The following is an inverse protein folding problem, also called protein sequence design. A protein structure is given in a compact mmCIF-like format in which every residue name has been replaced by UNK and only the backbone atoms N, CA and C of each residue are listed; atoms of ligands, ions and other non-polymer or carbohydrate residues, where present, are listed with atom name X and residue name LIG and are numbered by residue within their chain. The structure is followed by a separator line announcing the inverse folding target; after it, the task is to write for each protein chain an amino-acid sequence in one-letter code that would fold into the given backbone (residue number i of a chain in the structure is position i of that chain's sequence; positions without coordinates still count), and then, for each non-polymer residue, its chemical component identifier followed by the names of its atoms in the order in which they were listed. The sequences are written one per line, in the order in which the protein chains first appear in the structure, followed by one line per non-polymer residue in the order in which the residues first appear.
data_IF_765233117266
#
_entry.id   IF_765233117266
#
_cell.length_a   1.000
_cell.length_b   1.000
_cell.length_c   1.000
_cell.angle_alpha   90.00
_cell.angle_beta   90.00
_cell.angle_gamma   90.00
#
_symmetry.space_group_name_H-M   'P 1'
#
loop_
_entity.id
_entity.type
_entity.pdbx_description
1 polymer ?
#
# COMPACT_ATOMS: atom_id res chain seq x y z
N UNK A 1 21.55 2.33 20.62
CA UNK A 1 20.46 2.11 19.64
C UNK A 1 21.11 1.78 18.46
N UNK A 2 20.55 0.94 17.77
CA UNK A 2 20.92 1.04 15.75
C UNK A 2 19.37 1.82 15.22
N UNK A 3 19.46 3.12 15.75
CA UNK A 3 18.17 3.35 14.75
C UNK A 3 19.18 3.69 13.67
N UNK A 4 18.50 2.93 12.62
CA UNK A 4 18.63 3.18 11.03
C UNK A 4 19.19 4.90 10.66
N UNK A 5 19.29 5.63 11.92
CA UNK A 5 19.40 6.91 10.93
C UNK A 5 20.45 7.90 10.66
N UNK A 6 21.41 6.79 11.07
CA UNK A 6 22.68 7.74 10.04
C UNK A 6 23.39 6.52 9.21
N UNK A 7 23.09 5.58 8.44
CA UNK A 7 23.52 4.45 7.51
C UNK A 7 23.38 4.57 6.45
N UNK A 8 24.00 5.13 5.33
CA UNK A 8 23.73 5.62 4.52
C UNK A 8 23.23 6.98 3.89
N UNK A 9 22.80 7.84 4.94
CA UNK A 9 22.17 9.32 4.56
C UNK A 9 23.27 10.06 5.54
N UNK A 10 24.59 10.29 4.81
CA UNK A 10 25.09 11.44 5.67
C UNK A 10 24.95 13.19 4.77
N UNK A 11 23.83 12.91 4.04
CA UNK A 11 24.16 14.13 3.40
C UNK A 11 22.49 14.26 3.04
N UNK A 12 21.44 13.45 3.66
CA UNK A 12 19.59 13.76 3.46
C UNK A 12 19.39 13.95 4.53
N UNK A 13 18.20 14.99 4.95
CA UNK A 13 17.70 15.48 6.06
C UNK A 13 17.26 14.23 6.75
N UNK A 14 17.16 14.03 8.55
CA UNK A 14 17.48 13.16 9.03
C UNK A 14 15.45 12.69 8.95
N UNK A 15 15.65 10.88 8.55
CA UNK A 15 14.97 10.50 9.24
C UNK A 15 13.90 9.33 8.39
N UNK A 16 15.15 8.44 8.33
CA UNK A 16 14.44 7.01 8.56
C UNK A 16 14.04 6.63 9.78
N UNK A 17 13.47 6.26 10.26
CA UNK A 17 12.78 5.66 11.86
C UNK A 17 13.53 4.49 11.93
N UNK A 18 14.45 3.81 12.44
CA UNK A 18 14.93 2.30 12.58
C UNK A 18 13.89 1.59 13.36
N UNK A 19 13.67 0.48 11.99
CA UNK A 19 12.83 -0.41 12.77
C UNK A 19 13.62 -1.75 13.02
N UNK A 20 12.85 -2.90 13.60
CA UNK A 20 12.93 -3.70 14.38
C UNK A 20 13.92 -4.70 13.10
N UNK A 21 13.24 -5.28 12.01
CA UNK A 21 13.72 -5.80 11.03
C UNK A 21 15.03 -5.54 10.69
N UNK A 22 15.78 -4.51 10.57
CA UNK A 22 16.87 -3.78 9.92
C UNK A 22 17.54 -3.79 10.96
N UNK A 23 17.34 -3.66 11.89
CA UNK A 23 18.63 -3.53 13.37
C UNK A 23 18.89 -5.10 13.23
N UNK A 24 17.75 -5.85 13.34
CA UNK A 24 18.35 -7.78 13.22
C UNK A 24 18.86 -7.92 12.05
N UNK A 25 18.97 -7.53 10.94
CA UNK A 25 20.00 -7.94 9.75
C UNK A 25 21.13 -7.26 9.95
N UNK A 26 21.50 -5.94 10.63
CA UNK A 26 22.70 -5.43 11.12
C UNK A 26 23.20 -6.13 11.80
N UNK A 27 22.41 -6.40 13.05
CA UNK A 27 23.27 -7.15 14.07
C UNK A 27 23.55 -8.88 13.41
N UNK A 28 23.14 -9.28 12.74
CA UNK A 28 22.69 -10.30 12.49
C UNK A 28 24.43 -10.73 11.47
N UNK A 29 24.16 -9.44 10.77
CA UNK A 29 24.99 -9.51 8.88
C UNK A 29 26.73 -9.02 9.30
N UNK A 30 26.93 -8.35 10.89
CA UNK A 30 28.00 -7.32 11.01
C UNK A 30 28.16 -6.35 9.84
N UNK A 31 26.85 -6.11 9.07
CA UNK A 31 27.40 -4.98 8.28
C UNK A 31 26.27 -3.94 8.00
N UNK A 32 26.14 -3.22 7.52
CA UNK A 32 25.72 -2.06 6.86
C UNK A 32 24.98 -2.32 5.61
N UNK A 33 23.22 -2.98 6.32
CA UNK A 33 22.36 -3.32 5.10
C UNK A 33 21.75 -2.26 4.64
N UNK A 34 21.80 -2.15 3.22
CA UNK A 34 21.18 -0.86 2.29
C UNK A 34 19.79 -0.89 2.51
N UNK A 35 19.21 0.59 3.09
CA UNK A 35 18.05 -0.15 3.17
C UNK A 35 16.98 0.19 2.06
N UNK A 36 16.05 -0.76 1.52
CA UNK A 36 15.53 -0.95 0.57
C UNK A 36 14.32 0.33 0.34
N UNK A 37 13.87 1.32 1.31
CA UNK A 37 13.78 2.78 0.83
C UNK A 37 14.39 3.34 0.76
N UNK A 38 16.06 3.27 0.65
CA UNK A 38 16.83 4.22 0.58
C UNK A 38 17.00 4.12 -0.96
N UNK A 39 17.02 2.81 -1.08
CA UNK A 39 17.60 1.93 -2.69
C UNK A 39 16.13 2.75 -3.43
N UNK A 40 15.42 2.34 -3.41
CA UNK A 40 14.05 2.80 -3.96
C UNK A 40 13.91 4.75 -4.41
N UNK A 41 14.15 5.07 -3.06
CA UNK A 41 14.57 6.67 -3.40
C UNK A 41 15.59 6.85 -4.23
N UNK A 42 16.47 6.49 -4.14
CA UNK A 42 18.06 6.90 -4.78
C UNK A 42 17.61 6.44 -6.71
N UNK A 43 16.89 5.10 -6.58
CA UNK A 43 16.44 5.23 -8.02
C UNK A 43 15.22 5.89 -8.74
N UNK A 44 14.52 6.62 -8.00
CA UNK A 44 13.57 7.60 -8.41
C UNK A 44 14.85 8.93 -8.68
N UNK A 45 15.54 9.38 -7.76
CA UNK A 45 16.61 10.44 -8.16
C UNK A 45 16.97 10.42 -9.45
N UNK A 46 17.99 9.12 -9.71
CA UNK A 46 18.58 8.93 -10.82
C UNK A 46 17.44 8.38 -12.20
N UNK A 47 16.24 8.34 -12.15
CA UNK A 47 16.09 7.98 -12.49
C UNK A 47 15.21 6.66 -13.12
N UNK A 48 16.18 5.50 -12.73
CA UNK A 48 16.07 4.31 -12.64
C UNK A 48 14.64 3.86 -12.12
N UNK A 49 14.37 4.23 -11.65
CA UNK A 49 12.58 3.84 -11.15
C UNK A 49 11.53 3.49 -12.09
N UNK A 50 12.00 4.72 -13.50
CA UNK A 50 10.88 4.91 -14.04
C UNK A 50 10.94 3.62 -15.52
N UNK A 51 12.21 3.10 -15.20
CA UNK A 51 12.67 2.13 -16.27
C UNK A 51 12.84 0.45 -15.60
N UNK A 52 12.08 0.87 -14.11
CA UNK A 52 12.04 -0.61 -13.08
C UNK A 52 11.08 -1.57 -14.52
N UNK A 53 11.67 -2.75 -14.90
CA UNK A 53 10.99 -3.88 -15.47
C UNK A 53 9.93 -4.37 -15.13
N UNK A 54 9.99 -4.78 -13.94
CA UNK A 54 8.76 -5.43 -13.18
C UNK A 54 8.00 -4.46 -13.14
N UNK A 55 8.01 -3.03 -12.56
CA UNK A 55 6.72 -2.35 -12.93
C UNK A 55 6.09 -1.64 -14.42
N UNK A 56 7.83 -1.88 -15.36
CA UNK A 56 6.78 -1.52 -16.45
C UNK A 56 6.13 -2.07 -17.20
N UNK A 57 6.18 -3.58 -17.10
CA UNK A 57 5.91 -5.20 -17.44
C UNK A 57 4.50 -5.02 -16.88
N UNK A 58 4.07 -4.84 -15.92
CA UNK A 58 2.66 -5.04 -15.35
C UNK A 58 1.89 -3.71 -15.75
N UNK A 59 2.27 -2.68 -15.77
CA UNK A 59 1.47 -1.19 -16.45
C UNK A 59 1.42 -1.72 -17.73
N UNK A 60 2.30 -1.95 -18.56
CA UNK A 60 2.20 -2.40 -19.85
C UNK A 60 1.01 -3.49 -20.05
N UNK A 61 1.07 -4.09 -19.77
CA UNK A 61 0.38 -5.48 -19.61
C UNK A 61 -1.29 -5.10 -19.79
N UNK A 62 -1.23 -3.99 -18.42
CA UNK A 62 -2.65 -3.67 -18.07
C UNK A 62 -2.96 -2.76 -19.07
N UNK A 63 -2.15 -1.55 -19.89
CA UNK A 63 -2.77 -0.74 -20.68
C UNK A 63 -3.35 -1.46 -22.29
N UNK A 64 -2.04 -2.62 -22.24
CA UNK A 64 -2.45 -3.32 -23.62
C UNK A 64 -3.88 -4.12 -23.57
N UNK A 65 -3.89 -4.24 -22.62
CA UNK A 65 -5.19 -5.21 -22.19
C UNK A 65 -6.88 -4.33 -22.01
N UNK A 66 -6.06 -3.05 -21.58
CA UNK A 66 -6.53 -2.37 -21.43
C UNK A 66 -7.71 -2.52 -20.02
N UNK A 67 -7.21 -3.69 -18.90
CA UNK A 67 -7.76 -3.81 -17.62
C UNK A 67 -7.06 -2.58 -16.74
N UNK A 68 -7.56 -2.80 -15.97
CA UNK A 68 -7.29 -1.70 -14.69
C UNK A 68 -5.75 -1.74 -13.68
N UNK A 69 -5.36 -0.64 -13.10
CA UNK A 69 -4.54 -0.60 -12.24
C UNK A 69 -4.68 -0.43 -11.09
N UNK A 70 -4.77 -1.38 -10.36
CA UNK A 70 -4.61 -1.41 -8.98
C UNK A 70 -3.90 -1.10 -7.87
N UNK A 71 -3.98 -0.14 -6.99
CA UNK A 71 -2.82 0.08 -5.94
C UNK A 71 -2.82 0.47 -4.92
N UNK A 72 -2.41 0.15 -3.97
CA UNK A 72 -2.26 0.59 -2.16
C UNK A 72 -1.32 1.05 -1.68
N UNK A 73 -1.54 1.86 -0.93
CA UNK A 73 -0.37 2.87 -0.29
C UNK A 73 -0.91 3.24 1.43
N UNK A 74 0.05 3.15 2.10
CA UNK A 74 -0.10 3.45 3.45
C UNK A 74 0.12 5.19 3.60
N UNK A 75 -0.92 5.95 3.77
CA UNK A 75 -0.56 6.94 3.59
C UNK A 75 0.04 7.66 4.77
N UNK A 76 1.50 7.78 4.90
CA UNK A 76 2.17 8.02 5.97
C UNK A 76 3.78 8.49 4.86
N UNK A 77 4.80 8.82 5.74
CA UNK A 77 6.42 8.83 5.11
C UNK A 77 6.70 10.49 4.38
N UNK A 78 6.04 11.10 5.25
CA UNK A 78 6.21 12.27 4.43
C UNK A 78 7.61 13.04 5.38
N UNK A 79 8.45 13.66 4.26
CA UNK A 79 9.99 14.45 4.73
C UNK A 79 9.73 14.88 6.10
N UNK A 80 10.13 14.50 6.78
CA UNK A 80 10.55 14.89 8.29
C UNK A 80 10.30 14.06 9.39
N UNK A 81 9.35 14.09 10.50
CA UNK A 81 9.45 12.59 11.58
C UNK A 81 8.08 12.22 11.10
N UNK A 82 7.40 11.84 10.18
CA UNK A 82 6.51 10.87 9.64
C UNK A 82 6.78 9.52 9.41
N UNK A 83 6.96 8.63 10.02
CA UNK A 83 7.37 7.49 10.43
C UNK A 83 7.32 6.32 8.68
N UNK A 84 8.43 6.83 7.97
CA UNK A 84 8.49 5.92 7.16
C UNK A 84 9.08 4.95 7.26
N UNK A 85 8.10 3.87 7.94
CA UNK A 85 8.35 2.11 8.26
C UNK A 85 7.78 1.73 7.10
N UNK A 86 6.97 1.97 6.72
CA UNK A 86 6.24 1.09 5.41
C UNK A 86 6.26 1.71 4.02
N UNK A 87 6.30 3.26 4.01
CA UNK A 87 6.17 4.00 2.62
C UNK A 87 6.62 4.61 2.77
N UNK A 88 7.19 5.62 2.12
CA UNK A 88 7.50 6.75 1.50
C UNK A 88 6.77 7.72 0.31
N UNK A 89 6.33 8.98 0.91
CA UNK A 89 5.37 9.94 0.16
C UNK A 89 6.22 9.76 -1.37
N UNK A 90 7.46 9.95 -0.97
CA UNK A 90 7.96 10.54 -2.95
C UNK A 90 7.82 8.81 -3.37
N UNK A 91 7.68 7.92 -3.15
CA UNK A 91 7.26 6.58 -3.70
C UNK A 91 6.16 6.66 -4.27
N UNK A 92 5.50 6.98 -3.60
CA UNK A 92 3.75 7.45 -4.41
C UNK A 92 3.88 8.17 -5.42
N UNK A 93 4.76 9.74 -5.25
CA UNK A 93 4.60 10.94 -6.04
C UNK A 93 5.11 10.12 -7.45
N UNK A 94 6.74 9.54 -7.22
CA UNK A 94 7.21 8.87 -8.39
C UNK A 94 6.13 8.08 -9.27
N UNK A 95 5.41 7.12 -8.54
CA UNK A 95 4.61 5.86 -9.03
C UNK A 95 3.63 6.72 -9.81
N UNK A 96 2.79 7.43 -9.35
CA UNK A 96 2.03 8.69 -10.03
C UNK A 96 2.46 9.48 -10.78
N UNK A 97 3.40 10.15 -11.39
CA UNK A 97 4.22 10.35 -12.41
C UNK A 97 4.76 9.18 -13.51
N UNK A 98 4.91 7.73 -13.26
CA UNK A 98 4.68 6.64 -13.80
C UNK A 98 3.60 6.31 -14.60
N UNK A 99 2.59 6.28 -13.85
CA UNK A 99 1.42 5.75 -14.27
C UNK A 99 0.47 7.26 -15.18
N UNK A 100 0.66 8.46 -14.92
CA UNK A 100 -0.13 9.78 -15.68
C UNK A 100 0.38 10.75 -16.19
N UNK A 101 1.81 10.50 -16.15
CA UNK A 101 3.20 11.36 -17.27
C UNK A 101 3.42 10.30 -17.69
N UNK A 102 3.91 9.67 -17.96
CA UNK A 102 4.48 8.51 -18.88
C UNK A 102 3.85 7.70 -19.45
N UNK A 103 3.30 6.97 -18.52
CA UNK A 103 2.21 6.11 -19.46
C UNK A 103 0.97 6.56 -19.97
N UNK A 104 1.20 8.04 -19.21
CA UNK A 104 -1.07 7.98 -20.00
C UNK A 104 -1.89 7.68 -19.80
N UNK A 105 -1.84 6.99 -18.62
CA UNK A 105 -3.44 6.10 -18.12
C UNK A 105 -4.38 6.88 -18.24
N UNK A 106 -5.43 6.72 -19.03
CA UNK A 106 -6.96 7.44 -18.77
C UNK A 106 -7.06 6.74 -16.74
N UNK A 107 -7.43 7.90 -16.24
CA UNK A 107 -8.05 7.99 -14.90
C UNK A 107 -8.79 7.16 -14.27
N UNK A 108 -10.03 6.69 -15.38
CA UNK A 108 -11.41 5.88 -15.22
C UNK A 108 -9.99 4.16 -15.11
N UNK A 109 -8.61 4.11 -15.49
CA UNK A 109 -8.32 3.06 -15.28
C UNK A 109 -7.29 2.30 -14.04
N UNK A 110 -7.30 3.70 -13.29
CA UNK A 110 -6.37 3.37 -12.37
C UNK A 110 -7.13 3.65 -10.90
N UNK A 111 -7.40 2.78 -10.02
CA UNK A 111 -7.74 2.39 -8.67
C UNK A 111 -6.83 2.71 -7.44
N UNK A 112 -6.80 3.17 -6.37
CA UNK A 112 -5.82 3.84 -5.42
C UNK A 112 -6.63 3.13 -4.22
N UNK A 113 -6.22 2.01 -3.25
CA UNK A 113 -6.56 2.20 -2.10
C UNK A 113 -6.01 3.13 -1.20
N UNK A 114 -6.06 3.59 -0.58
CA UNK A 114 -5.23 4.36 0.45
C UNK A 114 -5.79 3.78 2.11
N UNK A 115 -4.74 3.51 2.45
CA UNK A 115 -4.20 2.80 3.93
C UNK A 115 -4.26 3.82 5.03
N UNK A 116 -4.84 4.23 5.55
CA UNK A 116 -5.22 5.27 7.16
C UNK A 116 -3.42 4.70 8.10
N UNK A 117 -2.81 5.33 8.71
CA UNK A 117 -1.57 5.05 9.33
C UNK A 117 -2.21 4.51 11.10
N UNK A 118 -2.31 5.96 11.19
CA UNK A 118 -2.86 6.27 12.80
C UNK A 118 -2.01 5.41 13.74
N UNK A 119 -0.69 5.11 13.30
CA UNK A 119 0.22 4.43 14.24
C UNK A 119 1.61 4.67 14.34
N UNK A 120 2.12 5.18 13.25
CA UNK A 120 3.87 5.16 12.54
C UNK A 120 3.69 6.74 12.57
N UNK A 121 2.77 7.37 12.01
CA UNK A 121 2.14 8.75 12.04
C UNK A 121 1.19 9.45 12.83
N UNK A 122 0.60 10.19 13.40
CA UNK A 122 0.06 10.88 14.11
C UNK A 122 -1.30 9.97 14.50
N UNK A 123 -2.27 9.66 15.29
CA UNK A 123 -3.56 8.88 15.49
C UNK A 123 -4.22 8.98 14.54
N UNK A 124 -4.62 10.69 14.48
CA UNK A 124 -5.68 11.32 13.68
C UNK A 124 -4.99 12.23 12.45
N UNK A 125 -4.09 11.75 11.79
CA UNK A 125 -3.04 12.49 10.87
C UNK A 125 -3.81 12.43 9.48
N UNK A 126 -5.02 11.30 9.40
CA UNK A 126 -5.36 11.50 7.98
C UNK A 126 -5.96 12.91 7.39
N UNK A 127 -6.53 13.14 8.78
CA UNK A 127 -7.61 14.60 8.62
C UNK A 127 -6.97 15.68 9.32
N UNK A 128 -5.75 15.72 9.87
CA UNK A 128 -5.94 16.73 11.34
C UNK A 128 -4.19 17.13 10.51
N UNK A 129 -3.42 18.35 11.30
CA UNK A 129 -2.33 18.66 11.20
C UNK A 129 -1.32 18.31 12.67
N UNK A 130 -1.01 17.26 12.70
CA UNK A 130 -0.06 16.50 13.77
C UNK A 130 1.18 17.24 13.97
N UNK A 131 2.27 17.60 14.68
CA UNK A 131 3.56 17.90 15.06
C UNK A 131 4.42 18.07 13.27
N UNK A 132 3.42 19.07 12.47
CA UNK A 132 3.67 19.29 11.37
C UNK A 132 3.60 18.69 9.93
N UNK A 133 2.70 17.33 10.89
CA UNK A 133 2.73 16.38 9.57
C UNK A 133 1.14 16.28 9.86
N UNK A 134 0.67 15.70 8.75
CA UNK A 134 -0.46 15.05 8.57
C UNK A 134 -1.44 15.85 7.76
N UNK A 135 -2.98 15.81 7.72
CA UNK A 135 -4.07 16.12 6.76
C UNK A 135 -3.45 15.28 5.24
N UNK A 136 -3.21 13.94 5.44
CA UNK A 136 -2.41 12.77 4.24
C UNK A 136 -3.99 12.71 3.31
N UNK A 137 -5.32 12.83 3.71
CA UNK A 137 -5.52 12.81 2.56
C UNK A 137 -6.11 14.39 1.99
N UNK A 138 -6.15 15.43 2.42
CA UNK A 138 -5.70 16.49 1.97
C UNK A 138 -4.64 16.88 0.61
N UNK A 139 -3.40 16.21 1.50
CA UNK A 139 -2.02 16.21 0.71
C UNK A 139 -2.39 15.22 -0.44
N UNK A 140 -3.35 13.84 -0.62
CA UNK A 140 -3.64 12.45 -1.52
C UNK A 140 -4.50 13.99 -2.47
N UNK A 141 -5.34 14.25 -2.08
CA UNK A 141 -6.59 15.07 -2.80
C UNK A 141 -5.37 16.06 -3.98
N UNK A 142 -4.71 16.83 -3.50
CA UNK A 142 -3.62 17.93 -4.06
C UNK A 142 -3.07 17.29 -5.14
N UNK A 143 -2.36 15.85 -4.59
CA UNK A 143 -1.11 15.50 -5.54
C UNK A 143 -2.22 14.49 -6.65
N UNK A 144 -3.15 14.10 -6.39
CA UNK A 144 -4.01 13.60 -7.19
C UNK A 144 -4.53 14.68 -8.50
N UNK A 145 -4.95 15.76 -7.86
CA UNK A 145 -5.50 16.84 -8.38
C UNK A 145 -4.08 17.28 -9.34
N UNK A 146 -3.16 17.03 -9.34
CA UNK A 146 -1.94 17.69 -10.37
C UNK A 146 -2.17 16.95 -11.45
N UNK A 147 -2.92 15.91 -11.81
CA UNK A 147 -3.20 14.68 -12.81
C UNK A 147 -4.64 14.79 -13.21
N UNK A 148 -5.16 15.72 -12.27
CA UNK A 148 -6.76 15.68 -12.93
C UNK A 148 -7.86 13.91 -12.61
N UNK A 149 -6.60 13.73 -11.51
CA UNK A 149 -6.96 11.92 -11.16
C UNK A 149 -7.60 11.59 -9.56
N UNK A 150 -8.36 12.74 -8.85
CA UNK A 150 -9.22 12.47 -7.76
C UNK A 150 -9.86 11.70 -7.76
N UNK A 151 -10.43 11.25 -9.19
CA UNK A 151 -11.58 9.64 -9.58
C UNK A 151 -10.95 8.54 -9.02
N UNK A 152 -9.47 8.48 -9.23
CA UNK A 152 -8.25 7.15 -8.78
C UNK A 152 -8.64 6.79 -7.35
N UNK A 153 -8.95 8.02 -6.29
CA UNK A 153 -8.93 7.22 -4.78
C UNK A 153 -10.45 6.47 -4.82
N UNK A 154 -10.23 4.87 -4.98
CA UNK A 154 -10.65 3.94 -4.80
C UNK A 154 -11.68 3.06 -3.64
N UNK A 155 -10.99 3.22 -2.19
CA UNK A 155 -10.59 2.83 -1.51
C UNK A 155 -9.94 3.51 -0.28
N UNK A 156 -10.85 3.54 1.14
CA UNK A 156 -9.98 4.17 2.13
C UNK A 156 -9.82 3.36 3.26
N UNK A 157 -9.55 2.68 4.18
CA UNK A 157 -9.43 1.92 5.03
C UNK A 157 -8.32 2.14 6.20
N UNK A 158 -8.55 1.28 7.18
CA UNK A 158 -7.26 1.59 8.55
C UNK A 158 -6.47 0.40 8.42
N UNK A 159 -5.38 0.70 8.50
CA UNK A 159 -3.99 -0.55 8.80
C UNK A 159 -4.61 -1.63 9.45
N UNK A 160 -4.97 -1.35 10.56
CA UNK A 160 -5.27 -2.49 11.29
C UNK A 160 -6.01 -3.89 10.53
N UNK A 161 -6.95 -3.23 9.82
CA UNK A 161 -7.42 -4.08 8.88
C UNK A 161 -6.87 -4.63 7.05
N UNK A 162 -6.06 -3.54 6.59
CA UNK A 162 -5.63 -3.68 5.40
C UNK A 162 -4.60 -4.44 5.67
N UNK A 163 -3.35 -4.32 6.73
CA UNK A 163 -2.08 -4.60 6.97
C UNK A 163 -1.88 -5.46 8.30
N UNK A 164 -3.16 -6.23 8.09
CA UNK A 164 -2.91 -7.33 9.54
C UNK A 164 -1.97 -8.63 9.23
N UNK A 165 -1.10 -8.69 10.17
CA UNK A 165 0.18 -9.41 10.26
C UNK A 165 0.10 -10.85 11.03
N UNK A 166 -1.41 -10.82 12.00
CA UNK A 166 -1.44 -11.66 12.60
C UNK A 166 -2.58 -12.73 11.87
N UNK A 167 -2.99 -12.51 10.57
CA UNK A 167 -2.75 -13.88 9.44
C UNK A 167 -4.56 -13.68 10.42
N UNK A 168 -5.42 -12.85 10.93
CA UNK A 168 -7.15 -12.84 11.32
C UNK A 168 -7.84 -13.21 9.64
N UNK A 169 -8.37 -14.00 9.41
CA UNK A 169 -9.08 -14.15 8.44
C UNK A 169 -10.09 -13.23 8.38
N UNK A 170 -11.02 -12.54 9.35
CA UNK A 170 -12.28 -11.62 9.35
C UNK A 170 -11.33 -10.40 8.40
N UNK A 171 -10.03 -10.05 9.68
CA UNK A 171 -9.24 -8.98 8.60
C UNK A 171 -9.26 -9.05 7.39
N UNK A 172 -8.74 -9.97 6.54
CA UNK A 172 -8.33 -10.47 5.37
C UNK A 172 -9.52 -10.63 4.39
N UNK A 173 -10.61 -10.82 4.75
CA UNK A 173 -12.03 -11.17 4.51
C UNK A 173 -13.04 -9.80 4.05
N UNK A 174 -12.68 -8.88 4.65
CA UNK A 174 -13.26 -7.52 5.06
C UNK A 174 -12.20 -6.47 3.87
N UNK A 175 -11.10 -6.87 3.86
CA UNK A 175 -9.86 -6.26 2.74
C UNK A 175 -10.34 -6.62 1.48
N UNK A 176 -10.55 -8.10 1.21
CA UNK A 176 -10.91 -8.64 0.11
C UNK A 176 -12.35 -7.85 -0.47
N UNK A 177 -13.30 -7.61 0.67
CA UNK A 177 -14.96 -7.54 0.65
C UNK A 177 -15.02 -6.21 0.02
N UNK A 178 -13.93 -5.40 0.85
CA UNK A 178 -13.89 -4.20 0.35
C UNK A 178 -13.38 -4.03 -1.50
N UNK A 179 -12.37 -4.39 -1.97
CA UNK A 179 -11.72 -4.17 -3.00
C UNK A 179 -12.31 -5.46 -4.41
N UNK A 180 -13.50 -5.73 -3.94
CA UNK A 180 -13.90 -6.47 -4.70
C UNK A 180 -15.76 -5.79 -4.86
N UNK A 181 -16.22 -4.89 -4.20
CA UNK A 181 -17.09 -4.13 -3.99
C UNK A 181 -18.40 -4.37 -3.24
N UNK A 182 -17.64 -4.64 -1.83
CA UNK A 182 -18.44 -5.07 -0.57
C UNK A 182 -17.70 -3.96 0.47
N UNK A 183 -18.38 -2.92 0.05
CA UNK A 183 -17.84 -1.84 1.45
C UNK A 183 -18.76 -1.63 2.16
N UNK A 184 -18.24 -1.46 3.52
CA UNK A 184 -19.22 -0.65 4.57
C UNK A 184 -19.94 0.60 4.14
N UNK A 185 -18.99 1.62 3.87
CA UNK A 185 -19.45 2.65 3.14
C UNK A 185 -19.76 3.26 2.19
N UNK A 186 -20.33 3.95 1.44
CA UNK A 186 -19.98 3.93 -0.24
C UNK A 186 -20.28 5.54 -0.13
N UNK A 187 -19.38 6.28 -0.75
CA UNK A 187 -19.35 8.04 -0.81
C UNK A 187 -19.09 8.37 -2.15
N UNK A 188 -19.19 9.59 -2.39
CA UNK A 188 -18.43 10.09 -3.57
C UNK A 188 -17.55 10.33 -4.05
N UNK A 189 -17.39 11.60 -2.36
CA UNK A 189 -16.12 12.69 -2.07
C UNK A 189 -15.03 12.51 -1.36
N UNK A 190 -13.93 13.07 -1.48
CA UNK A 190 -13.01 13.17 -0.42
C UNK A 190 -13.65 14.19 0.92
N UNK A 191 -14.26 15.28 0.68
CA UNK A 191 -15.29 15.64 2.06
C UNK A 191 -16.15 14.65 2.84
N UNK A 192 -16.97 13.87 2.09
CA UNK A 192 -17.45 12.62 2.27
C UNK A 192 -16.88 11.56 3.59
N UNK A 193 -15.68 11.22 2.52
CA UNK A 193 -14.50 10.39 3.88
C UNK A 193 -14.29 11.02 4.49
N UNK A 194 -13.80 12.74 4.57
CA UNK A 194 -13.46 13.09 5.58
C UNK A 194 -14.75 13.02 6.83
N UNK A 195 -16.02 13.04 6.53
CA UNK A 195 -16.59 13.56 7.61
C UNK A 195 -16.61 12.05 8.30
N UNK A 196 -16.63 10.99 7.62
CA UNK A 196 -16.92 9.47 8.20
C UNK A 196 -15.65 8.99 9.00
N UNK A 197 -14.54 9.59 8.52
CA UNK A 197 -13.23 9.48 9.74
C UNK A 197 -13.28 10.56 11.00
N UNK A 198 -14.14 11.39 10.85
CA UNK A 198 -14.07 12.56 11.59
C UNK A 198 -15.12 12.51 12.60
N UNK A 199 -16.25 11.35 12.09
CA UNK A 199 -16.98 10.66 13.29
C UNK A 199 -16.96 9.75 13.74
N UNK A 200 -16.15 8.75 13.21
CA UNK A 200 -15.25 7.72 13.39
C UNK A 200 -14.50 8.50 15.27
N UNK A 201 -12.86 9.52 14.41
CA UNK A 201 -12.85 10.07 15.87
C UNK A 201 -13.71 10.84 16.52
N UNK A 202 -14.59 11.26 16.52
CA UNK A 202 -15.48 11.70 17.81
C UNK A 202 -15.58 10.29 18.60
N UNK A 203 -15.76 9.31 18.12
CA UNK A 203 -16.18 8.16 18.72
C UNK A 203 -15.08 7.17 19.37
N UNK A 204 -14.39 7.97 19.44
CA UNK A 204 -12.50 7.62 20.33
C UNK A 204 -11.83 6.39 19.06
N UNK A 205 -12.18 6.35 18.05
CA UNK A 205 -11.59 5.31 17.26
C UNK A 205 -10.16 6.51 16.78
N UNK A 206 -9.25 5.51 16.21
CA UNK A 206 -8.08 6.25 15.51
C UNK A 206 -7.83 5.56 13.64
N UNK A 207 -7.16 6.46 13.27
CA UNK A 207 -6.86 6.39 12.01
C UNK A 207 -6.78 4.70 11.09
N UNK A 208 -6.14 4.50 12.27
CA UNK A 208 -5.83 2.78 11.88
C UNK A 208 -7.16 1.44 12.60
N UNK A 209 -8.41 2.21 12.59
CA UNK A 209 -9.43 1.75 12.85
C UNK A 209 -10.43 1.91 12.19
N UNK A 210 -10.54 2.68 11.31
CA UNK A 210 -11.11 3.76 10.01
C UNK A 210 -11.93 2.40 9.61
N UNK A 211 -13.21 1.83 9.03
CA UNK A 211 -13.84 0.85 8.53
C UNK A 211 -13.71 1.40 6.77
N UNK A 212 -13.83 0.34 6.31
CA UNK A 212 -13.90 0.36 4.39
C UNK A 212 -14.82 1.06 4.24
N UNK A 213 -14.30 1.85 3.20
CA UNK A 213 -15.02 3.37 2.48
C UNK A 213 -14.78 3.12 1.24
N UNK A 214 -15.88 2.95 0.51
CA UNK A 214 -15.45 2.94 -0.93
C UNK A 214 -16.22 4.35 -1.65
N UNK A 215 -15.39 4.61 -2.72
CA UNK A 215 -15.70 6.10 -3.32
C UNK A 215 -16.06 5.57 -4.85
N UNK A 216 -17.69 6.27 -5.20
CA UNK A 216 -18.14 6.12 -5.91
C UNK A 216 -17.17 6.97 -7.07
N UNK A 217 -17.47 7.03 -8.60
CA UNK A 217 -17.03 7.96 -9.47
C UNK A 217 -18.13 8.83 -9.28
N UNK A 218 -17.75 10.02 -10.22
CA UNK A 218 -19.00 11.14 -10.98
C UNK A 218 -19.96 10.71 -11.76
N UNK A 219 -19.62 9.71 -12.68
CA UNK A 219 -20.20 9.20 -13.37
C UNK A 219 -21.13 7.92 -12.70
N UNK A 220 -21.42 7.23 -12.00
CA UNK A 220 -21.67 6.19 -10.84
C UNK A 220 -21.15 5.35 -11.07
N UNK A 221 -20.13 5.00 -11.17
CA UNK A 221 -19.38 3.87 -11.36
C UNK A 221 -18.70 3.43 -10.36
N UNK A 222 -18.90 2.03 -9.61
CA UNK A 222 -18.17 1.88 -7.97
C UNK A 222 -16.97 1.38 -8.56
N UNK A 223 -15.63 1.62 -7.62
CA UNK A 223 -14.58 0.74 -7.78
C UNK A 223 -14.94 -0.36 -7.85
N UNK A 224 -14.42 -1.90 -8.42
CA UNK A 224 -13.98 -3.22 -8.21
C UNK A 224 -12.59 -4.02 -8.57
N UNK A 225 -12.12 -4.56 -8.04
CA UNK A 225 -11.00 -5.37 -8.17
C UNK A 225 -11.53 -6.35 -9.19
N UNK A 226 -11.31 -6.45 -9.96
CA UNK A 226 -11.71 -7.11 -11.69
C UNK A 226 -10.78 -8.97 -12.15
N UNK A 227 -11.42 -9.85 -12.68
CA UNK A 227 -10.67 -10.47 -12.94
C UNK A 227 -9.74 -10.20 -14.18
N UNK A 228 -7.90 -10.43 -14.05
CA UNK A 228 -7.14 -9.91 -14.96
C UNK A 228 -6.77 -8.55 -14.85
N UNK A 229 -7.37 -7.97 -13.74
CA UNK A 229 -6.40 -6.37 -13.44
C UNK A 229 -4.83 -6.28 -12.98
N UNK A 230 -4.56 -5.80 -13.19
CA UNK A 230 -3.27 -5.88 -12.19
C UNK A 230 -3.44 -5.02 -11.19
N UNK A 231 -2.51 -5.31 -10.13
CA UNK A 231 -2.54 -4.96 -8.33
C UNK A 231 -1.10 -4.78 -8.33
N UNK A 232 -0.82 -3.21 -7.82
CA UNK A 232 0.60 -3.12 -7.12
C UNK A 232 0.33 -2.48 -5.81
N UNK A 233 1.38 -3.47 -4.63
CA UNK A 233 1.79 -2.73 -3.74
C UNK A 233 3.08 -1.89 -3.69
N UNK A 234 2.72 -0.81 -3.24
CA UNK A 234 3.86 0.54 -3.25
C UNK A 234 4.20 0.66 -1.27
N UNK A 235 3.85 -0.96 -0.76
CA UNK A 235 4.36 -0.35 0.98
C UNK A 235 5.82 -1.52 0.65
N UNK A 236 6.70 -1.19 1.07
CA UNK A 236 8.10 -1.39 0.88
C UNK A 236 8.21 -2.83 2.47
N UNK A 237 7.43 -2.30 3.51
CA UNK A 237 7.53 -3.77 4.82
C UNK A 237 6.72 -4.76 4.15
N UNK A 238 7.75 -5.76 4.48
CA UNK A 238 6.54 -7.05 4.05
C UNK A 238 6.00 -7.75 5.15
N UNK A 239 6.39 -7.48 6.36
CA UNK A 239 5.71 -8.40 7.40
C UNK A 239 3.85 -8.33 7.46
N UNK A 240 3.75 -6.95 7.26
CA UNK A 240 2.07 -6.44 7.07
C UNK A 240 1.64 -6.77 5.95
N UNK A 241 2.26 -6.81 4.62
CA UNK A 241 1.68 -7.17 3.48
C UNK A 241 1.07 -8.77 2.91
N UNK A 242 2.15 -9.29 3.76
CA UNK A 242 1.79 -10.79 3.00
C UNK A 242 0.53 -11.10 3.02
N UNK A 243 -0.24 -11.09 3.94
CA UNK A 243 -1.73 -11.51 4.37
C UNK A 243 -2.42 -11.12 3.00
N UNK A 244 -2.33 -9.55 2.87
CA UNK A 244 -2.82 -9.10 1.13
C UNK A 244 -2.75 -9.82 0.37
N UNK A 245 -1.31 -9.85 -0.07
CA UNK A 245 -0.68 -10.74 -1.36
C UNK A 245 -0.81 -11.79 -1.42
N UNK A 246 -0.84 -12.55 -0.41
CA UNK A 246 -1.48 -14.22 -0.27
C UNK A 246 -2.84 -14.03 -0.63
N UNK A 247 -3.72 -13.63 -0.55
CA UNK A 247 -5.16 -13.73 -0.78
C UNK A 247 -5.35 -12.98 -1.90
N UNK A 248 -4.83 -11.85 -2.62
CA UNK A 248 -5.12 -11.87 -4.12
C UNK A 248 -4.47 -12.60 -4.98
N UNK A 249 -2.97 -13.52 -4.58
CA UNK A 249 -2.15 -13.90 -5.13
C UNK A 249 -2.99 -15.73 -5.24
N UNK A 250 -3.73 -15.75 -4.36
CA UNK A 250 -4.84 -17.01 -4.26
C UNK A 250 -4.21 -17.82 -3.54
N UNK A 251 -3.08 -17.50 -2.18
CA UNK A 251 -1.89 -18.60 -1.81
C UNK A 251 -2.64 -18.85 -0.15
N UNK A 252 -3.66 -19.50 -0.85
CA UNK A 252 -4.46 -20.19 0.34
C UNK A 252 -4.08 -21.05 1.29
N UNK A 253 -3.40 -22.18 0.87
CA UNK A 253 -2.53 -22.68 1.67
C UNK A 253 -1.62 -22.14 2.32
N UNK A 254 -0.50 -21.31 1.72
CA UNK A 254 0.27 -20.34 2.72
C UNK A 254 -0.59 -19.60 3.96
N UNK A 255 -1.53 -18.81 3.68
CA UNK A 255 -2.07 -18.19 4.32
C UNK A 255 -3.01 -18.86 5.57
N UNK A 256 -3.33 -20.15 5.58
CA UNK A 256 -4.13 -21.44 6.28
C UNK A 256 -2.71 -21.35 7.14
N UNK A 257 -1.81 -22.06 6.63
CA UNK A 257 -0.67 -22.39 7.55
C UNK A 257 0.11 -21.17 8.44
N UNK A 258 0.05 -19.95 8.04
CA UNK A 258 0.73 -18.96 8.75
C UNK A 258 -0.59 -18.42 10.00
N UNK A 259 -1.57 -18.64 9.83
CA UNK A 259 -2.84 -18.83 10.71
C UNK A 259 -2.81 -19.37 11.47
N UNK A 260 -2.97 -21.19 11.10
CA UNK A 260 -2.75 -22.19 11.95
C UNK A 260 -1.47 -21.97 13.07
N UNK A 261 -0.06 -21.56 12.36
CA UNK A 261 0.96 -20.95 13.64
C UNK A 261 0.56 -20.21 14.42
N UNK A 262 -0.33 -19.76 14.63
CA UNK A 262 -0.53 -18.71 15.31
C UNK A 262 -1.80 -18.93 16.23
N UNK A 263 -2.14 -20.07 16.43
CA UNK A 263 -3.38 -20.71 16.71
C UNK A 263 -4.25 -20.22 16.45
N UNK A 264 -4.59 -19.70 14.88
CA UNK A 264 -5.86 -19.11 14.25
C UNK A 264 -6.60 -20.06 13.97
N UNK A 265 -7.45 -20.49 13.42
CA UNK A 265 -8.33 -20.52 12.03
C UNK A 265 -8.23 -20.05 11.13
N UNK A 266 -8.32 -20.55 9.88
CA UNK A 266 -8.67 -20.27 8.33
C UNK A 266 -9.14 -21.10 7.75
N UNK A 267 -10.13 -20.81 7.31
CA UNK A 267 -11.23 -21.39 5.93
C UNK A 267 -10.72 -21.00 4.77
N UNK A 268 -10.58 -19.70 4.40
CA UNK A 268 -10.31 -19.02 3.34
C UNK A 268 -11.02 -19.70 1.99
N UNK A 269 -12.40 -20.20 1.87
CA UNK A 269 -12.93 -20.74 0.72
C UNK A 269 -13.40 -19.50 0.13
N UNK A 270 -13.87 -18.46 0.91
CA UNK A 270 -13.87 -16.91 0.01
C UNK A 270 -13.27 -16.59 -1.27
N UNK A 271 -11.68 -16.90 -1.01
CA UNK A 271 -10.24 -17.09 -2.05
C UNK A 271 -10.35 -17.80 -2.97
N UNK A 272 -12.05 -18.30 -3.14
CA UNK A 272 -11.94 -19.68 -4.50
C UNK A 272 -12.17 -19.05 -5.77
N UNK A 273 -12.69 -17.51 -5.57
CA UNK A 273 -12.37 -16.74 -7.09
C UNK A 273 -11.11 -16.50 -7.25
N UNK A 274 -10.15 -17.33 -8.06
CA UNK A 274 -8.65 -16.54 -8.37
C UNK A 274 -9.64 -15.76 -9.76
N UNK A 275 -8.81 -14.39 -9.20
CA UNK A 275 -9.25 -13.13 -9.93
C UNK A 275 -8.22 -13.04 -11.42
N UNK A 276 -6.78 -14.17 -10.98
CA UNK A 276 -6.11 -13.85 -12.03
C UNK A 276 -5.36 -12.49 -12.65
N UNK A 277 -5.02 -12.52 -10.94
CA UNK A 277 -4.57 -10.62 -10.91
C UNK A 277 -2.79 -10.66 -11.62
N UNK A 278 -2.79 -9.63 -12.36
CA UNK A 278 -0.88 -9.57 -12.71
C UNK A 278 -0.31 -8.66 -11.43
N UNK A 279 -0.05 -9.27 -10.52
CA UNK A 279 0.71 -8.70 -8.99
C UNK A 279 1.69 -8.45 -9.04
N UNK A 280 2.45 -6.85 -8.90
CA UNK A 280 4.05 -6.57 -8.58
C UNK A 280 3.60 -6.34 -7.01
N UNK A 281 4.82 -6.17 -6.54
CA UNK A 281 5.33 -5.48 -5.19
C UNK A 281 6.19 -4.97 -5.43
N UNK A 282 6.91 -3.61 -4.56
CA UNK A 282 7.42 -3.26 -4.76
C UNK A 282 8.81 -4.00 -3.74
N UNK A 283 8.76 -4.54 -2.97
CA UNK A 283 9.53 -5.70 -2.23
C UNK A 283 9.33 -6.63 -2.35
N UNK A 284 10.09 -8.07 -1.97
CA UNK A 284 10.03 -9.09 -1.72
C UNK A 284 8.83 -9.39 -0.49
N UNK A 285 8.19 -9.95 -0.06
CA UNK A 285 7.08 -10.20 0.82
C UNK A 285 7.60 -11.26 1.13
N UNK A 286 7.33 -12.43 0.50
CA UNK A 286 7.72 -13.86 0.72
C UNK A 286 8.34 -14.88 -0.24
N UNK A 287 9.11 -15.14 -0.33
CA UNK A 287 9.80 -15.82 -1.57
C UNK A 287 8.50 -17.32 -2.47
N UNK A 288 7.67 -17.92 -1.92
CA UNK A 288 6.67 -18.59 -2.36
C UNK A 288 5.90 -17.62 -3.19
N UNK A 289 6.16 -16.24 -2.92
CA UNK A 289 5.29 -15.64 -3.91
C UNK A 289 5.83 -15.01 -5.52
N UNK A 290 7.03 -15.41 -5.56
CA UNK A 290 7.58 -15.11 -6.94
C UNK A 290 7.72 -16.47 -7.53
N UNK A 291 8.24 -17.84 -6.50
CA UNK A 291 8.60 -19.16 -7.12
C UNK A 291 7.00 -19.57 -7.76
N UNK A 292 5.85 -20.26 -6.66
CA UNK A 292 4.71 -20.72 -6.58
C UNK A 292 3.53 -19.66 -7.05
N UNK A 293 3.54 -18.42 -6.82
CA UNK A 293 2.06 -17.51 -7.30
C UNK A 293 2.67 -16.30 -8.13
N UNK A 294 3.17 -16.51 -9.25
CA UNK A 294 3.90 -15.92 -9.94
C UNK A 294 3.74 -14.40 -9.97
N UNK A 295 3.97 -13.43 -8.51
CA UNK A 295 3.68 -12.26 -7.67
C UNK A 295 5.44 -11.77 -8.34
N UNK A 296 5.36 -10.41 -8.88
CA UNK A 296 6.53 -9.89 -9.24
C UNK A 296 7.16 -9.18 -8.42
N UNK A 297 8.25 -9.03 -8.72
CA UNK A 297 9.36 -8.23 -7.23
C UNK A 297 9.84 -7.21 -8.28
N UNK A 298 9.66 -5.64 -7.96
CA UNK A 298 10.21 -4.32 -8.36
C UNK A 298 11.39 -4.02 -7.63
N UNK A 299 11.75 -4.60 -6.63
CA UNK A 299 13.24 -4.56 -5.84
C UNK A 299 13.54 -6.05 -4.82
N UNK A 300 13.69 -6.39 -5.65
CA UNK A 300 14.17 -7.68 -5.05
C UNK A 300 15.23 -7.50 -4.01
N UNK A 301 14.90 -8.48 -3.09
CA UNK A 301 16.39 -8.96 -1.60
C UNK A 301 17.32 -9.31 -2.84
N UNK A 302 18.70 -8.83 -2.70
CA UNK A 302 19.99 -8.89 -2.93
C UNK A 302 20.85 -10.50 -2.09
#
# INVERSE_FOLDING_TARGET
SASGMWVGFENLEPTIQGNSETGHQQIGNNSLASQLPLEITNSIDSGSFFENSALNTVISNAKERSTKINFCFLLSGVRGNDGRVHSAWNHLEAFLELVFERYKLPVKQVQMQAILDGRDSGIHSSITKEQGSGDFLGRLQNLLGIYDANESLAWVIGRSTAMDRDYRESAAKTDFDLLTGKAMHTVSSFDEVREIISESHSNGRTDQDISPISLTRTDGTKPVLSKGDAFINLNFRSDRQRSKIGFLAGARSLLKSESESRGRTWDGSWIEHNLNLDICTIAEYHPDFETKYKVTVAFPTK
#
